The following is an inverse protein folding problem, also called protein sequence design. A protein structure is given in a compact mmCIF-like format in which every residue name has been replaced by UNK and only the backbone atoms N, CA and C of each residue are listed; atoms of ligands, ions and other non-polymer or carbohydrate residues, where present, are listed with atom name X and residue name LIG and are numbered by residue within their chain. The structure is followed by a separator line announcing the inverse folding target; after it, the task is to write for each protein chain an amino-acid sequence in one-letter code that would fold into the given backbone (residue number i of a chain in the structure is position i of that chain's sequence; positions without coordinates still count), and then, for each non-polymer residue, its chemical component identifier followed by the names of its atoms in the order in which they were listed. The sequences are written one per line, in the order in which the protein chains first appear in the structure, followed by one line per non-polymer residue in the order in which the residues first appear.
data_IF_784214889905
#
_entry.id   IF_784214889905
#
_cell.length_a   1.000
_cell.length_b   1.000
_cell.length_c   1.000
_cell.angle_alpha   90.00
_cell.angle_beta   90.00
_cell.angle_gamma   90.00
#
_symmetry.space_group_name_H-M   'P 1'
#
loop_
_entity.id
_entity.type
_entity.pdbx_description
1 polymer ?
#
# COMPACT_ATOMS: atom_id res chain seq x y z
N UNK A 1 -5.42 -7.67 38.22
CA UNK A 1 -5.42 -8.77 37.67
C UNK A 1 -5.64 -8.65 36.00
N UNK A 2 -4.66 -8.91 35.45
CA UNK A 2 -5.15 -8.61 33.90
C UNK A 2 -5.87 -7.72 33.32
N UNK A 3 -4.87 -7.21 32.39
CA UNK A 3 -4.49 -5.93 31.26
C UNK A 3 -5.28 -7.10 29.97
N UNK A 4 -6.62 -7.17 29.68
CA UNK A 4 -6.97 -7.16 28.73
C UNK A 4 -6.27 -6.22 27.35
N UNK A 5 -5.24 -5.38 27.62
CA UNK A 5 -4.76 -4.28 26.14
C UNK A 5 -4.38 -5.60 25.28
N UNK A 6 -5.07 -5.67 24.11
CA UNK A 6 -3.76 -6.34 23.25
C UNK A 6 -5.10 -7.40 22.16
N UNK A 7 -6.58 -6.99 21.91
CA UNK A 7 -7.53 -7.55 20.72
C UNK A 7 -8.30 -6.69 20.01
N UNK A 8 -7.53 -4.97 20.02
CA UNK A 8 -8.13 -4.02 18.60
C UNK A 8 -7.40 -4.54 17.43
N UNK A 9 -8.19 -5.06 16.58
CA UNK A 9 -7.85 -5.33 15.14
C UNK A 9 -8.35 -6.19 14.11
N UNK A 10 -9.67 -5.37 14.31
CA UNK A 10 -10.53 -6.03 12.99
C UNK A 10 -10.43 -5.09 11.84
N UNK A 11 -10.66 -5.80 10.43
CA UNK A 11 -10.59 -5.35 9.08
C UNK A 11 -10.80 -4.08 9.02
N UNK A 12 -10.50 -2.77 9.06
CA UNK A 12 -10.85 -1.38 9.09
C UNK A 12 -11.25 -1.05 7.46
N UNK A 13 -10.26 -1.28 6.77
CA UNK A 13 -10.76 -1.46 4.84
C UNK A 13 -10.17 -2.08 4.31
N UNK A 14 -10.76 -1.79 2.86
CA UNK A 14 -9.89 -2.52 1.83
C UNK A 14 -9.72 -1.61 0.91
N UNK A 15 -8.32 -1.50 0.45
CA UNK A 15 -7.65 -0.76 -0.80
C UNK A 15 -7.39 -1.36 -2.24
N UNK A 16 -8.13 -0.51 -3.19
CA UNK A 16 -7.12 -1.46 -4.07
C UNK A 16 -6.37 -0.18 -4.73
N UNK A 17 -5.37 -0.31 -5.58
CA UNK A 17 -4.38 1.01 -5.85
C UNK A 17 -3.33 0.64 -7.40
N UNK A 18 -2.33 1.51 -7.11
CA UNK A 18 -1.45 1.05 -7.84
C UNK A 18 0.05 1.92 -7.61
N UNK A 19 1.02 1.22 -7.50
CA UNK A 19 2.11 1.58 -7.47
C UNK A 19 3.26 2.22 -8.68
N UNK A 20 4.02 2.99 -8.87
CA UNK A 20 5.14 3.55 -10.32
C UNK A 20 6.18 2.65 -9.65
N UNK A 21 6.95 1.95 -10.65
CA UNK A 21 8.10 1.77 -10.52
C UNK A 21 8.26 1.98 -11.88
N UNK A 22 9.89 2.52 -12.19
CA UNK A 22 10.56 2.75 -13.56
C UNK A 22 9.32 3.17 -14.92
N UNK A 23 8.40 3.83 -13.65
CA UNK A 23 7.76 4.40 -15.41
C UNK A 23 5.89 3.48 -15.22
N UNK A 24 6.80 2.00 -15.02
CA UNK A 24 5.27 1.64 -15.03
C UNK A 24 4.49 1.13 -13.85
N UNK A 25 3.16 0.75 -14.04
CA UNK A 25 2.51 0.47 -12.92
C UNK A 25 2.13 -0.63 -12.79
N UNK A 26 2.23 -1.03 -11.44
CA UNK A 26 2.22 -2.09 -10.95
C UNK A 26 0.53 -2.21 -9.62
N UNK A 27 -0.09 -2.89 -9.63
CA UNK A 27 -1.94 -3.12 -9.53
C UNK A 27 -1.55 -3.74 -8.10
N UNK A 28 -2.05 -3.08 -6.75
CA UNK A 28 -2.33 -3.89 -5.60
C UNK A 28 -3.58 -4.00 -5.34
N UNK A 29 -3.84 -4.56 -3.69
CA UNK A 29 -4.87 -4.57 -3.02
C UNK A 29 -4.62 -4.60 -1.96
N UNK A 30 -5.16 -3.87 -0.79
CA UNK A 30 -4.41 -4.03 0.41
C UNK A 30 -5.44 -4.07 1.20
N UNK A 31 -5.22 -4.50 2.72
CA UNK A 31 -6.21 -5.15 3.90
C UNK A 31 -5.47 -4.16 4.97
N UNK A 32 -6.28 -2.66 5.20
CA UNK A 32 -6.27 -2.04 6.79
C UNK A 32 -6.63 -2.37 8.06
N UNK A 33 -6.14 -2.52 8.62
CA UNK A 33 -6.42 -3.27 10.29
C UNK A 33 -6.08 -2.42 11.02
N UNK A 34 -6.98 -1.81 12.16
CA UNK A 34 -7.18 -1.14 13.16
C UNK A 34 -7.73 0.93 13.09
N UNK A 35 -7.02 1.77 13.97
CA UNK A 35 -7.88 2.59 13.87
C UNK A 35 -6.76 3.87 13.12
N UNK A 36 -7.11 5.00 12.55
CA UNK A 36 -5.86 5.60 11.62
C UNK A 36 -5.16 6.65 12.92
N UNK A 37 -3.76 5.94 12.56
CA UNK A 37 -3.03 6.34 14.10
C UNK A 37 -2.07 5.25 14.44
N UNK A 38 -2.64 3.95 14.28
CA UNK A 38 -2.21 2.93 14.85
C UNK A 38 -2.53 1.73 13.54
N UNK A 39 -2.40 1.93 12.37
CA UNK A 39 -2.77 1.02 11.30
C UNK A 39 -1.65 0.34 10.68
N UNK A 40 -1.62 -1.10 10.68
CA UNK A 40 -1.58 -1.96 9.86
C UNK A 40 -2.21 -2.38 8.26
N UNK A 41 -1.35 -1.85 7.36
CA UNK A 41 -1.85 -2.40 6.62
C UNK A 41 -1.02 -3.38 5.50
N UNK A 42 -1.54 -4.51 4.64
CA UNK A 42 -1.27 -5.15 3.77
C UNK A 42 -1.30 -5.13 2.47
N UNK A 43 -0.60 -4.75 1.80
CA UNK A 43 -0.75 -5.13 -0.01
C UNK A 43 -0.52 -6.11 -0.26
N UNK A 44 -0.77 -6.49 -1.06
CA UNK A 44 -0.96 -7.59 -1.75
C UNK A 44 -0.59 -7.12 -4.01
N UNK A 45 0.21 -7.57 -4.01
CA UNK A 45 0.36 -7.21 -5.94
C UNK A 45 -0.12 -8.14 -6.67
N UNK A 46 -1.18 -8.22 -7.68
CA UNK A 46 -1.31 -8.58 -8.60
C UNK A 46 -0.39 -9.59 -9.08
N UNK A 47 -0.87 -11.00 -9.25
CA UNK A 47 0.21 -12.20 -10.40
C UNK A 47 0.74 -11.41 -11.29
N UNK A 48 0.25 -10.92 -12.16
CA UNK A 48 0.67 -9.79 -13.43
C UNK A 48 2.30 -9.12 -12.69
N UNK A 49 1.25 -8.29 -12.05
CA UNK A 49 2.64 -7.00 -11.76
C UNK A 49 3.45 -7.69 -10.74
N UNK A 50 3.69 -8.97 -10.06
CA UNK A 50 4.72 -10.06 -9.78
C UNK A 50 5.63 -10.44 -10.69
N UNK A 51 4.96 -10.84 -11.44
CA UNK A 51 5.74 -11.51 -12.81
C UNK A 51 6.53 -10.63 -13.12
N UNK A 52 5.62 -9.61 -13.66
CA UNK A 52 6.53 -7.99 -14.16
C UNK A 52 7.41 -7.49 -13.45
N UNK A 53 7.64 -7.41 -12.01
CA UNK A 53 8.31 -7.30 -11.48
C UNK A 53 9.75 -8.09 -11.18
N UNK A 54 9.58 -9.66 -11.11
CA UNK A 54 10.69 -10.72 -11.45
C UNK A 54 11.23 -9.96 -12.79
N UNK A 55 10.47 -9.96 -13.68
CA UNK A 55 11.09 -9.98 -15.14
C UNK A 55 12.43 -8.74 -14.77
N UNK A 56 11.96 -7.96 -14.47
CA UNK A 56 12.64 -6.54 -14.04
C UNK A 56 14.11 -6.34 -12.95
N UNK A 57 13.82 -7.75 -12.63
CA UNK A 57 15.18 -8.53 -11.36
C UNK A 57 15.04 -7.58 -10.08
N UNK A 58 13.48 -7.66 -9.77
CA UNK A 58 13.34 -6.48 -8.58
C UNK A 58 13.16 -7.38 -7.89
N UNK A 59 13.50 -7.83 -6.02
CA UNK A 59 13.22 -8.12 -4.79
C UNK A 59 11.66 -7.82 -4.32
N UNK A 60 10.60 -9.23 -4.96
CA UNK A 60 9.43 -8.95 -4.47
C UNK A 60 8.88 -8.56 -2.75
N UNK A 61 9.78 -9.10 -2.02
CA UNK A 61 9.90 -9.16 -0.55
C UNK A 61 10.23 -7.70 -0.44
N UNK A 62 11.35 -7.21 -0.71
CA UNK A 62 11.81 -5.70 -0.40
C UNK A 62 10.76 -4.62 -1.06
N UNK A 63 10.10 -5.04 -2.43
CA UNK A 63 9.45 -4.13 -2.70
C UNK A 63 8.23 -4.13 -1.86
N UNK A 64 7.37 -5.18 -1.64
CA UNK A 64 5.86 -4.57 -0.67
C UNK A 64 6.19 -4.36 0.26
N UNK A 65 7.40 -4.56 1.14
CA UNK A 65 7.63 -4.10 2.74
C UNK A 65 7.98 -2.28 2.69
N UNK A 66 8.50 -2.17 1.83
CA UNK A 66 8.57 -0.49 1.07
C UNK A 66 7.83 -0.29 0.81
N UNK A 67 6.41 -1.08 -0.38
CA UNK A 67 5.29 -0.70 -0.05
C UNK A 67 4.15 -0.42 0.86
N UNK A 68 4.45 -1.10 1.61
CA UNK A 68 3.45 -1.20 3.14
C UNK A 68 4.00 0.03 4.09
N UNK A 69 5.39 -0.19 3.87
CA UNK A 69 5.41 0.96 5.05
C UNK A 69 5.55 2.71 4.33
N UNK A 70 5.61 2.83 2.96
CA UNK A 70 5.09 3.87 2.37
C UNK A 70 3.72 4.45 2.79
N UNK A 71 3.03 3.66 2.28
CA UNK A 71 1.02 3.32 2.55
C UNK A 71 0.72 3.52 4.13
N UNK A 72 1.71 3.35 5.32
CA UNK A 72 1.52 3.51 6.66
C UNK A 72 2.19 4.81 7.27
N UNK A 73 3.29 5.27 6.15
CA UNK A 73 3.66 6.62 6.29
C UNK A 73 2.92 7.67 5.65
N UNK A 74 2.72 7.53 5.02
CA UNK A 74 1.64 8.39 4.16
C UNK A 74 2.36 9.52 3.30
N UNK A 75 3.58 8.48 2.70
CA UNK A 75 4.58 9.22 1.65
C UNK A 75 3.72 8.92 0.58
N UNK A 76 2.77 10.01 0.15
CA UNK A 76 2.22 9.47 -1.32
C UNK A 76 2.71 11.20 -1.99
N UNK A 77 2.99 10.86 -3.49
CA UNK A 77 3.22 11.97 -4.75
C UNK A 77 1.54 11.75 -5.31
N UNK A 78 0.80 13.20 -5.26
CA UNK A 78 -0.27 13.65 -5.56
C UNK A 78 -0.06 14.33 -7.58
N UNK A 79 -0.16 13.00 -8.30
CA UNK A 79 -0.32 13.29 -9.74
C UNK A 79 -1.17 14.37 -10.35
N UNK A 80 -1.43 15.26 -10.30
CA UNK A 80 -2.49 16.26 -11.04
C UNK A 80 -2.09 16.36 -12.57
N UNK A 81 -2.77 16.09 -13.66
CA UNK A 81 -2.69 16.25 -14.96
C UNK A 81 -2.72 17.76 -15.18
N UNK A 82 -1.42 18.48 -15.73
CA UNK A 82 -1.68 19.90 -16.18
C UNK A 82 -2.44 20.52 -16.58
N UNK A 83 -2.71 21.90 -15.98
CA UNK A 83 -4.24 22.28 -16.53
C UNK A 83 -5.46 22.16 -15.66
N UNK A 84 -5.62 20.41 -15.01
CA UNK A 84 -6.56 20.01 -14.34
C UNK A 84 -6.54 20.68 -12.91
N UNK A 85 -7.94 21.58 -12.40
CA UNK A 85 -7.97 22.24 -11.43
C UNK A 85 -7.62 21.30 -10.30
N UNK A 86 -6.92 21.43 -9.11
CA UNK A 86 -6.57 20.54 -8.02
C UNK A 86 -8.46 20.19 -7.69
N UNK A 87 -8.96 19.01 -7.18
CA UNK A 87 -10.40 18.92 -6.32
C UNK A 87 -10.50 19.55 -5.44
N UNK A 88 -10.77 20.76 -4.82
CA UNK A 88 -11.38 21.64 -3.35
C UNK A 88 -11.58 20.54 -2.39
#
# INVERSE_FOLDING_TARGET
MDEASGVGGGVANFLSGYTLYKGEKFLFEAVAYGRIGGQNVKPTLTPESMKRLEELHVDLELFTARLQRKLVEGEMTVNIPEGATPPE
#
